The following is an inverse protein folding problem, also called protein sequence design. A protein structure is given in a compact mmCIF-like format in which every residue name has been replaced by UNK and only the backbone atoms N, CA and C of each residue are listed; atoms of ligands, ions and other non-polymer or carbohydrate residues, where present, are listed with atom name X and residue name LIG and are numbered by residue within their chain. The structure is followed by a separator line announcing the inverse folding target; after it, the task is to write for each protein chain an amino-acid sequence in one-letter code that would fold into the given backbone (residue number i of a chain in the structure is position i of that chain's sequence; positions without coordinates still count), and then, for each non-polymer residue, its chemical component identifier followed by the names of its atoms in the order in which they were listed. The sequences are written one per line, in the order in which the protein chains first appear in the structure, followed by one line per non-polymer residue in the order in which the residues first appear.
data_IF_663132461953
#
_entry.id   IF_663132461953
#
_cell.length_a   1.000
_cell.length_b   1.000
_cell.length_c   1.000
_cell.angle_alpha   90.00
_cell.angle_beta   90.00
_cell.angle_gamma   90.00
#
_symmetry.space_group_name_H-M   'P 1'
#
loop_
_entity.id
_entity.type
_entity.pdbx_description
1 polymer ?
#
# COMPACT_ATOMS: atom_id res chain seq x y z
N UNK A 1 -7.77 29.62 -7.12
CA UNK A 1 -6.23 30.34 -6.57
C UNK A 1 -6.79 31.17 -5.37
N UNK A 2 -7.17 30.86 -4.12
CA UNK A 2 -7.36 31.82 -2.84
C UNK A 2 -7.62 30.11 -2.51
N UNK A 3 -7.08 29.89 -1.71
CA UNK A 3 -7.26 28.69 -0.30
C UNK A 3 -6.19 28.38 0.54
N UNK A 4 -5.17 29.57 -0.14
CA UNK A 4 -3.81 29.54 0.68
C UNK A 4 -3.18 29.56 2.05
N UNK A 5 -4.23 30.26 3.23
CA UNK A 5 -3.26 30.69 4.20
C UNK A 5 -3.99 30.06 6.04
N UNK A 6 -4.34 28.35 5.62
CA UNK A 6 -4.74 28.09 6.92
C UNK A 6 -4.31 26.50 7.04
N UNK A 7 -2.78 25.96 6.37
CA UNK A 7 -2.31 24.95 6.56
C UNK A 7 -1.06 25.39 7.86
N UNK A 8 -1.64 25.11 8.84
CA UNK A 8 -0.88 25.61 10.23
C UNK A 8 -0.82 27.12 10.85
N UNK A 9 -1.42 26.80 12.04
CA UNK A 9 -0.81 28.02 13.07
C UNK A 9 0.67 27.83 13.41
N UNK A 10 1.48 28.71 12.54
CA UNK A 10 2.99 28.26 12.66
C UNK A 10 4.07 28.76 11.99
N UNK A 11 4.45 30.00 11.44
CA UNK A 11 5.71 30.78 11.04
C UNK A 11 5.71 30.67 9.72
N UNK A 12 5.66 31.81 8.78
CA UNK A 12 5.40 31.74 7.56
C UNK A 12 6.74 30.97 6.65
N UNK A 13 7.47 30.75 7.18
CA UNK A 13 8.66 29.63 6.75
C UNK A 13 8.34 28.08 6.38
N UNK A 14 7.49 27.72 7.55
CA UNK A 14 6.64 26.08 7.57
C UNK A 14 6.28 25.75 5.82
N UNK A 15 4.82 26.92 5.98
CA UNK A 15 3.98 27.05 4.54
C UNK A 15 4.88 27.25 3.44
N UNK A 16 5.94 27.38 3.54
CA UNK A 16 7.04 27.64 1.86
C UNK A 16 7.54 25.73 1.96
N UNK A 17 8.00 25.13 3.06
CA UNK A 17 8.66 24.18 2.64
C UNK A 17 7.82 22.81 2.47
N UNK A 18 6.84 22.82 3.54
CA UNK A 18 5.02 22.42 2.79
C UNK A 18 5.27 22.45 1.44
N UNK A 19 4.94 23.01 0.99
CA UNK A 19 4.79 23.70 -0.42
C UNK A 19 5.34 23.00 -1.33
N UNK A 20 6.74 23.15 -0.96
CA UNK A 20 7.68 22.48 -1.83
C UNK A 20 8.04 20.72 -2.15
N UNK A 21 7.88 20.72 -0.49
CA UNK A 21 7.58 18.77 -0.14
C UNK A 21 6.34 18.71 -0.66
N UNK A 22 4.94 19.50 -1.42
CA UNK A 22 4.28 18.78 -1.85
C UNK A 22 4.04 19.14 -3.33
N UNK A 23 4.90 19.48 -3.69
CA UNK A 23 5.52 20.27 -5.18
C UNK A 23 5.39 18.61 -6.29
N UNK A 24 5.20 18.94 -7.72
CA UNK A 24 5.70 17.76 -8.18
C UNK A 24 7.21 17.36 -8.82
N UNK A 25 8.01 18.74 -8.21
CA UNK A 25 9.33 18.27 -8.53
C UNK A 25 9.92 17.75 -7.13
N UNK A 26 9.21 17.49 -6.17
CA UNK A 26 9.27 16.32 -4.72
C UNK A 26 9.04 14.97 -5.70
N UNK A 27 8.51 15.01 -5.96
CA UNK A 27 7.91 13.43 -6.50
C UNK A 27 8.65 13.32 -7.76
N UNK A 28 8.90 14.46 -8.48
CA UNK A 28 9.94 13.87 -9.76
C UNK A 28 11.39 13.68 -9.13
N UNK A 29 12.14 13.75 -8.05
CA UNK A 29 12.99 13.88 -7.79
C UNK A 29 13.08 12.45 -6.93
N UNK A 30 11.97 12.19 -6.25
CA UNK A 30 11.90 10.66 -5.70
C UNK A 30 12.09 10.22 -6.53
N UNK A 31 11.09 9.97 -7.73
CA UNK A 31 11.00 8.96 -8.70
C UNK A 31 12.83 9.33 -9.46
N UNK A 32 13.14 9.95 -9.63
CA UNK A 32 14.46 10.35 -10.13
C UNK A 32 15.51 9.09 -9.30
N UNK A 33 15.56 9.49 -7.75
CA UNK A 33 16.36 9.09 -7.19
C UNK A 33 16.21 7.33 -6.80
N UNK A 34 15.14 6.63 -7.41
CA UNK A 34 15.16 5.17 -7.83
C UNK A 34 15.45 4.72 -9.24
N UNK A 35 14.73 5.60 -9.96
CA UNK A 35 15.03 5.22 -11.31
C UNK A 35 16.24 5.31 -11.67
N UNK A 36 16.54 6.08 -12.22
CA UNK A 36 18.70 6.21 -12.43
C UNK A 36 19.70 4.67 -11.74
N UNK A 37 19.47 5.07 -10.07
CA UNK A 37 20.35 3.78 -9.90
C UNK A 37 19.47 2.48 -10.53
N UNK A 38 18.33 1.92 -10.64
CA UNK A 38 17.75 1.38 -11.09
C UNK A 38 18.51 1.13 -12.74
N UNK A 39 19.06 2.00 -13.35
CA UNK A 39 19.15 1.90 -14.55
C UNK A 39 20.77 0.65 -14.54
N UNK A 40 21.32 1.77 -13.33
CA UNK A 40 22.72 0.97 -13.49
C UNK A 40 22.88 -0.04 -12.27
N UNK A 41 21.69 -0.57 -11.73
CA UNK A 41 21.74 -1.71 -10.75
C UNK A 41 22.54 -0.98 -9.14
N UNK A 42 22.56 0.04 -9.10
CA UNK A 42 23.47 0.56 -8.17
C UNK A 42 21.74 0.50 -6.77
N UNK A 43 21.17 0.19 -6.79
CA UNK A 43 19.75 -0.32 -5.87
C UNK A 43 20.05 0.62 -4.42
N UNK A 44 21.18 0.59 -3.74
CA UNK A 44 21.61 0.94 -2.60
C UNK A 44 21.62 2.45 -2.38
N UNK A 45 21.91 2.69 -3.72
CA UNK A 45 22.19 4.36 -3.85
C UNK A 45 20.44 5.11 -3.70
N UNK A 46 19.61 4.77 -4.39
CA UNK A 46 18.55 4.96 -4.73
C UNK A 46 17.82 4.66 -3.33
N UNK A 47 18.42 3.94 -2.69
CA UNK A 47 17.69 3.79 -0.98
C UNK A 47 18.41 4.78 0.02
N UNK A 48 19.70 4.92 0.02
CA UNK A 48 20.45 6.15 0.49
C UNK A 48 19.32 7.44 0.31
N UNK A 49 19.64 7.87 -1.10
CA UNK A 49 19.13 9.14 -1.68
C UNK A 49 17.56 9.31 -1.19
N UNK A 50 16.74 8.13 -1.08
CA UNK A 50 15.21 8.06 -0.40
C UNK A 50 15.54 8.60 1.21
N UNK A 51 16.69 7.71 1.82
CA UNK A 51 16.59 7.71 2.98
C UNK A 51 17.43 9.33 3.54
N UNK A 52 17.81 9.80 3.13
CA UNK A 52 18.15 10.89 2.89
C UNK A 52 16.72 12.35 2.49
N UNK A 53 16.18 11.71 1.77
CA UNK A 53 14.73 12.67 1.93
C UNK A 53 13.89 12.80 2.72
N UNK A 54 13.65 10.98 3.19
CA UNK A 54 12.80 10.96 4.35
C UNK A 54 13.39 11.76 5.66
N UNK A 55 14.89 11.56 5.69
CA UNK A 55 15.31 12.74 6.87
C UNK A 55 15.31 13.60 7.24
N UNK A 56 15.39 14.62 5.34
CA UNK A 56 15.25 15.94 5.37
C UNK A 56 13.86 16.22 5.55
N UNK A 57 12.68 15.56 5.07
CA UNK A 57 11.49 15.59 5.51
C UNK A 57 10.82 15.90 6.65
N UNK A 58 11.41 14.65 7.67
CA UNK A 58 11.23 14.53 9.44
C UNK A 58 11.92 15.80 9.97
N UNK A 59 12.93 16.14 9.25
CA UNK A 59 13.50 17.36 10.22
C UNK A 59 13.05 18.91 9.87
N UNK A 60 12.65 18.95 8.60
CA UNK A 60 12.16 20.49 8.22
C UNK A 60 10.51 20.98 8.31
N UNK A 61 9.78 19.61 8.09
CA UNK A 61 8.37 19.59 8.83
C UNK A 61 7.76 18.81 9.97
N UNK A 62 6.75 19.43 10.36
CA UNK A 62 5.77 18.52 11.17
C UNK A 62 4.96 17.15 10.35
N UNK A 63 4.60 17.60 9.07
CA UNK A 63 3.83 16.81 8.02
C UNK A 63 4.56 15.69 8.25
N UNK A 64 3.81 14.84 8.20
CA UNK A 64 4.32 13.47 8.21
C UNK A 64 4.49 12.91 6.76
N UNK A 65 3.79 13.44 5.92
CA UNK A 65 3.50 12.70 4.55
C UNK A 65 4.47 12.75 3.16
N UNK A 66 5.41 13.90 3.18
CA UNK A 66 6.85 13.96 3.02
C UNK A 66 7.80 12.52 3.28
N UNK A 67 7.83 12.26 4.16
CA UNK A 67 9.04 11.60 5.17
C UNK A 67 8.14 9.90 4.66
N UNK A 68 7.06 9.75 5.17
CA UNK A 68 6.16 8.72 4.57
C UNK A 68 6.32 8.46 2.72
N UNK A 69 6.25 9.50 1.98
CA UNK A 69 6.48 9.90 0.62
C UNK A 69 8.25 8.88 0.43
N UNK A 70 8.98 9.35 1.04
CA UNK A 70 10.42 8.53 0.69
C UNK A 70 10.69 7.55 1.19
N UNK A 71 9.65 7.27 2.32
CA UNK A 71 9.91 6.10 2.74
C UNK A 71 9.55 4.88 1.98
N UNK A 72 8.38 5.08 1.44
CA UNK A 72 7.79 4.25 -0.02
C UNK A 72 8.33 3.93 -0.56
N UNK A 73 9.27 5.16 -1.50
CA UNK A 73 10.45 5.11 -2.81
C UNK A 73 11.27 4.14 -1.92
N UNK A 74 11.89 4.29 -0.52
CA UNK A 74 13.21 3.74 0.00
C UNK A 74 12.61 2.09 -0.22
N UNK A 75 11.17 2.01 0.01
CA UNK A 75 11.06 0.15 -0.40
C UNK A 75 11.28 0.14 -1.62
N UNK A 76 11.10 0.77 -2.70
CA UNK A 76 10.67 0.34 -3.98
C UNK A 76 12.00 0.18 -4.79
N UNK A 77 13.11 1.08 -4.39
CA UNK A 77 14.54 1.29 -4.34
C UNK A 77 14.97 -0.14 -3.88
N UNK A 78 14.77 -0.75 -3.13
CA UNK A 78 15.82 -1.83 -3.50
C UNK A 78 14.91 -3.50 -3.74
N UNK A 79 13.74 -3.44 -4.65
CA UNK A 79 12.53 -4.02 -4.74
C UNK A 79 13.26 -5.52 -5.70
N UNK A 80 14.32 -5.34 -6.37
CA UNK A 80 15.03 -5.90 -6.76
C UNK A 80 15.74 -6.74 -6.50
N UNK A 81 16.58 -6.41 -5.05
CA UNK A 81 17.08 -8.02 -4.48
C UNK A 81 16.24 -8.57 -3.16
N UNK A 82 15.89 -9.83 -4.23
CA UNK A 82 15.66 -10.75 -3.75
C UNK A 82 16.29 -11.60 -3.15
N UNK A 83 15.92 -12.27 -2.09
CA UNK A 83 17.23 -13.23 -1.27
C UNK A 83 18.11 -13.11 -0.84
N UNK A 84 18.03 -11.97 -0.48
CA UNK A 84 19.92 -11.20 -0.07
C UNK A 84 19.68 -11.90 1.31
N UNK A 85 20.87 -11.86 1.88
CA UNK A 85 21.40 -12.69 3.11
C UNK A 85 21.49 -11.61 4.18
N UNK A 86 21.36 -12.33 5.65
CA UNK A 86 21.76 -11.73 6.60
C UNK A 86 22.70 -10.44 6.52
N UNK A 87 23.98 -10.83 5.80
CA UNK A 87 24.88 -9.97 5.93
C UNK A 87 24.52 -9.20 5.16
N UNK A 88 24.13 -9.07 4.01
CA UNK A 88 23.29 -8.04 3.03
C UNK A 88 22.84 -7.41 3.72
N UNK A 89 21.48 -7.63 4.63
CA UNK A 89 20.15 -6.51 4.60
C UNK A 89 21.34 -5.91 6.11
N UNK A 90 22.24 -6.50 6.93
CA UNK A 90 22.72 -5.53 7.81
C UNK A 90 23.83 -4.38 7.13
N UNK A 91 24.30 -4.72 6.16
CA UNK A 91 24.93 -3.99 5.34
C UNK A 91 24.17 -2.50 5.24
N UNK A 92 23.00 -2.68 4.74
CA UNK A 92 22.12 -1.45 5.60
C UNK A 92 21.69 -0.91 6.24
N UNK A 93 22.27 -1.14 7.29
CA UNK A 93 21.98 -0.57 8.48
C UNK A 93 22.47 0.67 9.15
N UNK A 94 23.63 1.22 7.96
CA UNK A 94 24.41 2.45 7.89
C UNK A 94 23.46 3.45 7.74
N UNK A 95 22.30 3.20 6.92
CA UNK A 95 20.85 4.00 6.98
C UNK A 95 20.27 4.57 8.06
N UNK A 96 20.07 3.86 9.04
CA UNK A 96 19.52 3.80 9.96
C UNK A 96 20.33 5.24 11.30
N UNK A 97 21.76 5.60 11.08
CA UNK A 97 22.72 6.74 11.68
C UNK A 97 21.91 7.57 11.11
N UNK A 98 21.53 7.74 9.74
CA UNK A 98 20.53 9.31 9.67
C UNK A 98 19.19 8.96 9.70
N UNK A 99 18.35 7.83 9.55
CA UNK A 99 17.17 7.83 9.85
C UNK A 99 17.11 8.56 11.74
N UNK A 100 17.56 7.50 11.98
CA UNK A 100 16.87 7.81 13.73
C UNK A 100 17.35 9.11 14.36
N UNK A 101 18.89 9.49 14.31
CA UNK A 101 18.63 10.86 14.87
C UNK A 101 17.63 12.21 14.06
N UNK A 102 17.48 12.05 13.09
CA UNK A 102 15.97 12.98 12.70
C UNK A 102 14.49 12.35 12.66
N UNK A 103 14.18 11.01 13.12
CA UNK A 103 13.03 10.86 13.66
C UNK A 103 13.20 11.41 15.12
N UNK A 104 14.28 11.02 16.06
CA UNK A 104 14.31 11.79 17.29
C UNK A 104 14.49 13.06 17.08
N UNK A 105 14.98 13.93 16.66
CA UNK A 105 14.39 15.32 16.39
C UNK A 105 13.56 15.57 15.94
N UNK A 106 12.64 14.76 14.88
CA UNK A 106 10.89 15.17 14.77
C UNK A 106 10.10 15.17 15.74
N UNK A 107 10.41 13.99 16.41
CA UNK A 107 9.57 13.53 17.89
C UNK A 107 9.64 14.69 18.77
N UNK A 108 11.26 15.39 19.55
CA UNK A 108 11.51 16.38 20.52
C UNK A 108 10.52 17.99 19.79
N UNK A 109 11.61 18.04 18.61
CA UNK A 109 11.02 19.30 18.28
C UNK A 109 9.86 19.24 17.97
N UNK A 110 8.75 18.57 17.77
CA UNK A 110 7.21 18.75 17.25
C UNK A 110 6.21 18.25 18.70
N UNK A 111 6.93 17.97 19.64
CA UNK A 111 6.59 17.06 21.12
C UNK A 111 5.34 18.00 21.51
N UNK A 112 5.19 19.53 21.23
CA UNK A 112 4.01 20.12 21.77
C UNK A 112 2.72 19.80 21.07
N UNK A 113 2.99 19.88 20.01
CA UNK A 113 1.63 19.18 19.10
C UNK A 113 1.11 18.19 19.25
N UNK A 114 1.69 17.11 19.76
CA UNK A 114 1.25 15.62 20.16
C UNK A 114 0.65 15.27 21.88
N UNK A 115 0.64 16.99 22.52
CA UNK A 115 0.01 16.90 23.49
C UNK A 115 -1.47 16.90 23.80
N UNK A 116 -2.03 15.79 24.78
CA UNK A 116 -3.40 15.71 24.26
C UNK A 116 -3.92 14.41 23.33
N UNK A 117 -3.16 14.25 22.13
CA UNK A 117 -3.53 13.02 21.63
C UNK A 117 -4.80 12.23 22.11
N UNK A 118 -5.70 11.90 21.23
CA UNK A 118 -7.13 11.21 21.41
C UNK A 118 -6.64 10.01 20.13
N UNK A 119 -6.55 8.83 20.72
CA UNK A 119 -6.65 7.64 19.59
C UNK A 119 -8.16 8.17 18.65
N UNK A 120 -7.55 7.59 17.75
CA UNK A 120 -9.10 7.22 16.65
C UNK A 120 -9.46 5.66 16.46
N UNK A 121 -10.33 5.55 15.94
CA UNK A 121 -11.59 4.45 15.70
C UNK A 121 -10.43 3.25 15.14
N UNK A 122 -9.17 3.36 14.73
CA UNK A 122 -8.10 2.67 14.06
C UNK A 122 -7.29 2.12 15.83
N UNK A 123 -7.43 2.47 16.52
CA UNK A 123 -6.48 2.89 17.41
C UNK A 123 -6.61 1.06 18.02
N UNK A 124 -7.83 0.99 18.78
CA UNK A 124 -8.29 -0.05 19.06
C UNK A 124 -8.22 -1.67 18.89
N UNK A 125 -8.54 -1.50 16.73
CA UNK A 125 -8.29 -2.81 16.65
C UNK A 125 -7.53 -2.70 15.64
N UNK A 126 -6.15 -2.11 15.65
CA UNK A 126 -4.69 -2.12 16.09
C UNK A 126 -3.94 -2.77 17.22
N UNK A 127 -4.19 -2.03 18.22
CA UNK A 127 -4.08 -3.06 19.27
C UNK A 127 -4.55 -4.07 19.51
N UNK A 128 -5.39 -4.95 19.37
CA UNK A 128 -6.13 -6.40 18.84
C UNK A 128 -5.20 -7.45 18.22
N UNK A 129 -4.92 -6.66 17.28
CA UNK A 129 -3.84 -7.25 15.99
C UNK A 129 -2.37 -7.45 16.86
N UNK A 130 -2.09 -6.19 16.98
CA UNK A 130 -0.84 -6.24 17.84
C UNK A 130 -1.00 -7.66 19.00
N UNK A 131 -1.99 -7.10 19.72
CA UNK A 131 -2.19 -8.16 20.79
C UNK A 131 -1.94 -9.97 20.26
N UNK A 132 -2.93 -9.84 19.23
CA UNK A 132 -3.17 -11.33 18.89
C UNK A 132 -1.60 -12.16 18.18
N UNK A 133 -0.71 -10.65 17.55
CA UNK A 133 0.57 -11.43 16.87
C UNK A 133 1.68 -11.75 18.36
N UNK A 134 1.45 -10.73 19.54
CA UNK A 134 2.25 -11.21 20.60
C UNK A 134 1.91 -12.35 21.24
N UNK A 135 0.73 -12.72 21.20
CA UNK A 135 -0.04 -14.33 21.82
C UNK A 135 0.50 -14.98 21.16
N UNK A 136 0.31 -15.17 19.86
CA UNK A 136 0.79 -16.30 18.96
C UNK A 136 1.62 -17.34 18.88
N UNK A 137 0.79 -18.74 18.98
CA UNK A 137 1.96 -19.32 19.17
C UNK A 137 1.80 -19.63 20.87
N UNK A 138 1.33 -19.22 21.72
CA UNK A 138 1.56 -19.15 23.24
C UNK A 138 0.92 -20.47 23.34
N UNK A 139 1.25 -21.76 23.98
CA UNK A 139 1.20 -22.82 24.75
C UNK A 139 2.04 -24.22 23.11
N UNK A 140 2.36 -23.39 22.22
CA UNK A 140 2.50 -24.44 20.71
C UNK A 140 4.23 -23.97 20.28
N UNK A 141 4.86 -23.07 20.59
CA UNK A 141 6.35 -22.76 19.77
C UNK A 141 7.01 -22.67 21.16
N UNK A 142 8.27 -22.99 20.51
CA UNK A 142 8.98 -23.30 21.71
C UNK A 142 9.17 -21.38 22.23
N UNK A 143 10.17 -21.53 23.35
CA UNK A 143 10.34 -19.73 23.42
C UNK A 143 11.87 -19.71 22.54
N UNK A 144 12.89 -20.51 21.83
CA UNK A 144 13.64 -20.88 21.08
C UNK A 144 13.30 -20.09 19.83
N UNK A 145 12.26 -20.43 19.09
CA UNK A 145 11.64 -20.48 17.85
C UNK A 145 10.89 -18.98 17.90
N UNK A 146 10.63 -18.69 19.11
CA UNK A 146 9.91 -17.55 19.50
C UNK A 146 10.79 -16.29 19.22
N UNK A 147 11.41 -16.29 19.90
CA UNK A 147 12.55 -15.30 20.16
C UNK A 147 13.34 -15.27 18.94
N UNK A 148 13.77 -16.15 18.11
CA UNK A 148 14.79 -16.16 16.68
C UNK A 148 13.82 -14.67 16.10
N UNK A 149 15.52 -14.38 15.29
CA UNK A 149 15.33 -12.84 14.97
C UNK A 149 14.10 -12.35 14.36
N UNK A 150 14.03 -13.62 12.52
CA UNK A 150 12.80 -13.99 12.44
C UNK A 150 11.77 -13.39 12.72
N UNK A 151 11.05 -14.60 13.79
CA UNK A 151 9.44 -14.51 14.06
C UNK A 151 10.10 -13.08 14.89
N UNK A 152 10.75 -13.23 15.87
CA UNK A 152 10.54 -11.56 16.45
C UNK A 152 10.38 -10.53 15.60
N UNK A 153 11.29 -10.07 14.55
CA UNK A 153 11.01 -8.81 13.27
C UNK A 153 9.59 -8.82 13.12
N UNK A 154 8.88 -10.18 12.28
CA UNK A 154 7.13 -10.35 12.16
C UNK A 154 6.63 -9.55 13.39
N UNK A 155 6.91 -10.02 14.23
CA UNK A 155 5.90 -10.40 15.39
C UNK A 155 6.40 -8.68 16.09
N UNK A 156 6.91 -8.29 16.57
CA UNK A 156 6.98 -6.71 17.18
C UNK A 156 7.22 -5.85 15.66
N UNK A 157 7.53 -6.13 14.68
CA UNK A 157 6.98 -4.62 13.95
C UNK A 157 5.70 -5.06 13.38
N UNK A 158 5.00 -6.14 12.66
CA UNK A 158 3.63 -6.18 12.56
C UNK A 158 2.63 -5.79 13.54
N UNK A 159 2.84 -6.11 15.04
CA UNK A 159 2.20 -5.97 16.03
C UNK A 159 2.60 -4.07 16.95
N UNK A 160 3.54 -4.21 18.04
CA UNK A 160 3.57 -3.17 18.55
C UNK A 160 4.51 -1.88 17.87
N UNK A 161 4.78 -2.11 17.10
CA UNK A 161 6.03 -1.30 16.11
C UNK A 161 5.15 -0.65 15.03
N UNK A 162 4.43 -1.51 14.11
CA UNK A 162 2.89 -0.74 13.52
C UNK A 162 2.29 0.17 14.47
N UNK A 163 1.66 -0.31 15.15
CA UNK A 163 0.58 0.48 16.33
C UNK A 163 1.58 2.02 16.49
N UNK A 164 2.70 1.75 17.20
CA UNK A 164 3.55 2.96 17.77
C UNK A 164 3.45 3.89 16.49
N UNK A 165 3.54 3.04 14.86
CA UNK A 165 4.13 3.95 14.16
C UNK A 165 2.67 4.53 13.76
N UNK A 166 1.82 4.18 13.75
CA UNK A 166 -0.01 4.50 13.38
C UNK A 166 -0.10 5.85 14.94
N UNK A 167 0.14 5.46 15.82
CA UNK A 167 0.18 6.57 16.54
C UNK A 167 1.14 7.70 16.09
N UNK A 168 2.03 7.79 15.71
CA UNK A 168 3.03 8.71 15.49
C UNK A 168 2.42 9.37 14.11
N UNK A 169 2.40 8.55 13.05
CA UNK A 169 1.42 9.08 12.26
C UNK A 169 0.13 9.48 11.96
N UNK A 170 -0.48 9.95 13.03
CA UNK A 170 -1.92 10.40 13.59
C UNK A 170 -1.93 11.56 14.39
N UNK A 171 -0.52 11.49 14.94
CA UNK A 171 -0.14 12.81 15.51
C UNK A 171 0.27 14.02 14.78
N UNK A 172 0.88 13.35 13.54
CA UNK A 172 1.72 14.62 12.65
C UNK A 172 1.00 14.35 11.44
N UNK A 173 -0.20 13.84 11.09
CA UNK A 173 -1.13 14.09 9.75
C UNK A 173 -1.73 15.19 9.82
N UNK A 174 -1.45 15.99 8.79
CA UNK A 174 -1.90 17.59 8.39
C UNK A 174 -3.96 17.30 8.66
N UNK A 175 -4.40 18.54 9.12
CA UNK A 175 -5.86 18.68 9.25
C UNK A 175 -6.78 18.15 8.20
N UNK A 176 -6.19 19.06 7.03
CA UNK A 176 -6.37 19.92 6.04
C UNK A 176 -6.97 18.54 4.82
N UNK A 177 -8.46 17.59 5.44
CA UNK A 177 -8.88 16.96 4.15
C UNK A 177 -8.01 16.89 2.70
N UNK A 178 -8.49 17.90 1.93
CA UNK A 178 -8.41 18.16 0.97
C UNK A 178 -6.82 17.52 0.49
N UNK A 179 -6.03 18.62 1.18
CA UNK A 179 -4.41 18.59 1.38
C UNK A 179 -3.90 16.94 1.39
N UNK A 180 -4.48 16.57 2.03
CA UNK A 180 -3.96 14.95 2.66
C UNK A 180 -4.47 13.65 1.97
N UNK A 181 -5.71 13.96 1.73
CA UNK A 181 -6.27 12.88 0.37
C UNK A 181 -5.74 12.91 -1.21
N UNK A 182 -5.22 14.45 -0.82
CA UNK A 182 -4.35 14.56 -2.21
C UNK A 182 -3.21 13.89 -2.34
N UNK A 183 -2.47 14.38 -1.48
CA UNK A 183 -1.15 14.04 -0.82
C UNK A 183 -1.25 12.42 -1.44
N UNK A 184 -1.76 11.84 -0.36
CA UNK A 184 -1.09 10.15 -0.19
C UNK A 184 -1.82 9.44 -1.43
N UNK A 185 -2.73 10.04 -2.71
CA UNK A 185 -3.14 9.73 -3.93
C UNK A 185 -1.84 10.05 -4.57
N UNK A 186 -1.46 10.72 -4.87
CA UNK A 186 -0.46 11.67 -5.16
C UNK A 186 0.87 10.63 -5.49
N UNK A 187 1.42 10.57 -3.88
CA UNK A 187 2.44 9.58 -3.35
C UNK A 187 2.06 7.86 -4.19
N UNK A 188 0.82 7.38 -4.20
CA UNK A 188 0.79 6.10 -4.89
C UNK A 188 0.63 6.27 -6.92
N UNK A 189 0.55 7.19 -7.57
CA UNK A 189 0.25 7.44 -8.29
C UNK A 189 1.66 7.41 -8.41
N UNK A 190 2.37 8.50 -7.69
CA UNK A 190 4.18 8.57 -8.56
C UNK A 190 4.45 6.98 -8.09
N UNK A 191 4.45 6.27 -7.21
CA UNK A 191 4.86 4.72 -6.82
C UNK A 191 5.00 3.77 -8.24
N UNK A 192 2.90 4.01 -8.61
CA UNK A 192 2.76 3.52 -9.96
C UNK A 192 3.51 3.99 -11.22
N UNK A 193 4.08 5.02 -11.29
CA UNK A 193 4.32 5.96 -12.19
C UNK A 193 6.31 5.17 -12.26
N UNK A 194 7.03 5.09 -10.77
CA UNK A 194 8.03 4.62 -10.69
C UNK A 194 8.66 3.19 -11.17
N UNK A 195 6.91 2.55 -11.23
CA UNK A 195 7.13 0.46 -11.76
C UNK A 195 7.01 0.76 -13.04
N UNK A 196 6.11 1.62 -13.66
CA UNK A 196 6.07 2.05 -15.33
C UNK A 196 7.28 2.32 -15.49
N UNK A 197 8.16 2.93 -15.16
CA UNK A 197 9.74 3.62 -15.21
C UNK A 197 10.35 2.19 -15.35
N UNK A 198 10.36 1.55 -14.42
CA UNK A 198 11.25 0.51 -13.77
C UNK A 198 10.86 -0.78 -14.95
N UNK A 199 9.55 -1.01 -15.37
CA UNK A 199 8.96 -1.79 -16.46
C UNK A 199 9.46 -1.49 -17.89
N UNK A 200 9.62 -0.15 -18.15
CA UNK A 200 10.16 0.18 -19.38
C UNK A 200 12.16 0.15 -19.38
N UNK A 201 12.09 0.49 -18.29
CA UNK A 201 13.64 0.10 -17.95
C UNK A 201 13.99 -1.37 -18.50
N UNK A 202 13.10 -2.02 -17.80
CA UNK A 202 13.56 -3.55 -17.73
C UNK A 202 13.91 -4.26 -19.45
N UNK A 203 12.12 -3.52 -19.79
CA UNK A 203 11.91 -4.01 -21.10
C UNK A 203 12.86 -3.67 -22.09
N UNK A 204 13.27 -2.60 -22.07
CA UNK A 204 14.90 -2.02 -22.66
C UNK A 204 15.88 -2.65 -22.83
N UNK A 205 16.14 -3.19 -21.29
CA UNK A 205 17.24 -3.89 -21.12
C UNK A 205 17.10 -5.47 -21.67
N UNK A 206 16.41 -6.18 -21.86
CA UNK A 206 16.22 -7.12 -22.11
C UNK A 206 15.69 -7.10 -23.56
N UNK A 207 15.80 -6.20 -24.20
CA UNK A 207 16.06 -5.92 -25.81
C UNK A 207 15.18 -5.55 -26.09
N UNK A 208 13.57 -5.29 -25.67
CA UNK A 208 12.63 -4.95 -26.41
C UNK A 208 11.66 -6.15 -27.10
N UNK A 209 11.45 -7.55 -27.12
CA UNK A 209 10.81 -8.50 -27.89
C UNK A 209 9.84 -9.07 -26.91
N UNK A 210 9.89 -8.60 -25.97
CA UNK A 210 9.15 -9.59 -24.80
C UNK A 210 8.90 -8.63 -23.45
N UNK A 211 7.59 -8.80 -22.89
CA UNK A 211 7.28 -8.23 -21.69
C UNK A 211 8.50 -8.75 -20.57
N UNK A 212 9.22 -8.05 -20.10
CA UNK A 212 9.95 -8.86 -18.75
C UNK A 212 9.86 -9.37 -17.45
N UNK A 213 9.73 -10.90 -17.33
CA UNK A 213 9.67 -11.52 -16.21
C UNK A 213 10.67 -10.72 -14.90
N UNK A 214 9.64 -10.38 -14.09
CA UNK A 214 10.79 -10.13 -12.48
C UNK A 214 10.23 -10.48 -11.39
N UNK A 215 11.04 -10.87 -10.37
CA UNK A 215 10.23 -11.52 -8.86
C UNK A 215 9.65 -10.35 -8.50
N UNK A 216 9.71 -9.22 -8.91
CA UNK A 216 9.05 -7.98 -8.14
C UNK A 216 7.60 -7.76 -8.43
N UNK A 217 7.60 -8.36 -9.50
CA UNK A 217 6.16 -8.20 -10.41
C UNK A 217 5.06 -7.98 -9.60
N UNK A 218 4.75 -9.41 -8.21
CA UNK A 218 3.83 -9.55 -7.41
C UNK A 218 3.77 -7.77 -6.94
N UNK A 219 4.80 -7.81 -6.09
CA UNK A 219 4.75 -6.13 -5.36
C UNK A 219 4.39 -5.10 -6.07
N UNK A 220 4.63 -4.61 -7.54
CA UNK A 220 4.14 -3.93 -8.55
C UNK A 220 2.80 -3.59 -8.85
N UNK A 221 2.38 -5.30 -8.61
CA UNK A 221 0.55 -5.33 -8.90
C UNK A 221 0.04 -4.99 -7.50
N UNK A 222 0.40 -5.07 -6.60
CA UNK A 222 0.32 -5.08 -5.19
C UNK A 222 0.03 -3.42 -4.85
N UNK A 223 0.84 -2.56 -5.40
CA UNK A 223 0.78 -1.53 -5.80
C UNK A 223 -0.18 -0.18 -6.60
N UNK A 224 -0.19 -1.04 -7.71
CA UNK A 224 -1.05 -1.16 -8.55
C UNK A 224 -2.27 -0.78 -8.55
N UNK A 225 -3.06 -2.35 -7.37
CA UNK A 225 -4.00 -2.27 -6.96
C UNK A 225 -4.85 -1.20 -6.27
N UNK A 226 -3.86 -0.69 -5.24
CA UNK A 226 -4.09 0.24 -4.33
C UNK A 226 -3.62 1.60 -4.81
N UNK A 227 -3.03 2.10 -6.47
CA UNK A 227 -2.94 3.11 -7.08
C UNK A 227 -3.54 3.58 -7.53
N UNK A 228 -4.75 2.73 -8.80
CA UNK A 228 -5.51 2.71 -9.53
C UNK A 228 -6.42 2.99 -9.63
N UNK A 229 -7.51 2.94 -8.55
CA UNK A 229 -8.36 3.44 -7.96
C UNK A 229 -8.62 5.14 -7.49
N UNK A 230 -7.21 5.51 -6.93
CA UNK A 230 -6.86 6.64 -6.34
C UNK A 230 -6.15 7.10 -7.73
N UNK A 231 -6.34 7.02 -9.21
CA UNK A 231 -5.58 7.43 -10.24
C UNK A 231 -6.77 7.82 -10.91
N UNK A 232 -7.93 7.45 -10.77
CA UNK A 232 -9.30 7.87 -11.10
C UNK A 232 -9.78 9.14 -10.46
N UNK A 233 -9.93 8.79 -8.76
CA UNK A 233 -10.54 9.76 -7.99
C UNK A 233 -9.71 11.07 -8.39
N UNK A 234 -8.38 11.06 -8.34
CA UNK A 234 -7.54 11.81 -8.85
C UNK A 234 -7.61 13.13 -9.64
N UNK A 235 -7.83 11.95 -10.96
CA UNK A 235 -8.64 12.29 -12.40
C UNK A 235 -10.20 13.49 -12.21
N UNK A 236 -10.97 12.92 -11.39
CA UNK A 236 -12.19 13.38 -10.91
C UNK A 236 -12.40 15.45 -10.31
N UNK A 237 -10.91 15.60 -10.07
CA UNK A 237 -11.09 17.06 -8.78
C UNK A 237 -9.71 17.63 -10.28
N UNK A 238 -8.95 16.52 -10.90
CA UNK A 238 -8.08 17.69 -11.72
C UNK A 238 -8.41 18.11 -13.04
N UNK A 239 -7.43 19.07 -13.44
CA UNK A 239 -7.75 19.96 -15.04
C UNK A 239 -7.21 18.99 -16.36
N UNK A 240 -6.48 18.00 -15.90
CA UNK A 240 -6.23 16.90 -16.47
C UNK A 240 -6.48 15.74 -16.58
N UNK A 241 -7.68 15.56 -16.40
CA UNK A 241 -9.02 14.41 -16.36
C UNK A 241 -8.47 13.15 -17.34
N UNK A 242 -8.34 13.24 -18.55
CA UNK A 242 -7.77 12.50 -19.35
C UNK A 242 -6.30 11.69 -19.77
N UNK A 243 -5.43 12.17 -19.12
CA UNK A 243 -4.14 12.06 -18.20
C UNK A 243 -4.05 11.11 -17.25
N UNK A 244 -4.99 11.06 -16.09
CA UNK A 244 -5.38 10.30 -15.16
C UNK A 244 -5.93 9.18 -15.88
N UNK A 245 -7.37 9.55 -16.24
CA UNK A 245 -7.52 7.81 -17.09
C UNK A 245 -6.50 6.91 -17.71
N UNK A 246 -6.13 7.88 -18.91
CA UNK A 246 -5.05 6.95 -19.25
C UNK A 246 -4.36 6.37 -18.61
N UNK A 247 -3.15 6.93 -17.61
CA UNK A 247 -2.34 6.57 -16.95
C UNK A 247 -3.10 5.20 -15.94
N UNK A 248 -4.27 5.40 -15.73
CA UNK A 248 -4.90 3.83 -14.92
C UNK A 248 -5.46 3.25 -15.86
N UNK A 249 -5.53 3.15 -17.15
CA UNK A 249 -5.49 2.36 -17.79
C UNK A 249 -4.26 1.72 -18.59
N UNK A 250 -3.09 2.56 -18.45
CA UNK A 250 -1.53 1.62 -18.15
C UNK A 250 -1.54 1.12 -17.04
N UNK A 251 -1.45 1.61 -15.94
CA UNK A 251 -1.36 0.54 -14.97
C UNK A 251 -2.47 -0.90 -15.10
N UNK A 252 -3.66 -0.34 -15.62
CA UNK A 252 -4.54 -2.21 -15.73
C UNK A 252 -3.49 -2.60 -16.85
N UNK A 253 -2.82 -1.89 -18.20
CA UNK A 253 -2.31 -2.90 -18.70
C UNK A 253 -0.73 -3.58 -18.72
N UNK A 254 -0.10 -2.61 -17.58
CA UNK A 254 1.07 -3.25 -16.85
C UNK A 254 0.85 -4.21 -15.64
N UNK A 255 -0.20 -4.48 -15.43
CA UNK A 255 -0.47 -5.71 -14.26
C UNK A 255 -0.80 -6.85 -15.50
N UNK A 256 -1.84 -6.65 -16.31
CA UNK A 256 -1.75 -7.57 -17.13
C UNK A 256 -0.97 -8.08 -18.10
N UNK A 257 -0.08 -7.13 -18.88
CA UNK A 257 1.14 -8.04 -19.03
C UNK A 257 2.14 -8.06 -18.10
N UNK A 258 2.40 -8.30 -17.07
CA UNK A 258 3.76 -8.22 -15.85
C UNK A 258 3.27 -10.01 -16.07
N UNK A 259 2.38 -10.36 -15.80
CA UNK A 259 1.79 -11.74 -15.81
C UNK A 259 2.05 -12.22 -13.93
N UNK A 260 1.68 -11.39 -12.97
CA UNK A 260 1.13 -11.52 -11.98
C UNK A 260 -0.69 -11.73 -11.68
N UNK A 261 -0.62 -13.57 -11.74
CA UNK A 261 -2.11 -13.95 -12.08
C UNK A 261 -2.99 -13.08 -11.10
N UNK A 262 -2.51 -13.04 -9.64
CA UNK A 262 -3.16 -12.20 -8.44
C UNK A 262 -3.79 -10.85 -8.52
N UNK A 263 -2.80 -10.47 -9.00
CA UNK A 263 -2.76 -9.00 -9.28
C UNK A 263 -3.39 -8.66 -10.62
N UNK A 264 -3.96 -9.69 -11.81
CA UNK A 264 -4.57 -9.76 -12.76
C UNK A 264 -5.64 -10.08 -12.23
N UNK A 265 -5.98 -10.50 -11.98
CA UNK A 265 -7.67 -11.72 -11.49
C UNK A 265 -7.97 -10.23 -10.64
N UNK A 266 -7.03 -9.70 -9.61
CA UNK A 266 -7.91 -9.00 -8.57
C UNK A 266 -8.05 -7.53 -9.66
N UNK A 267 -7.37 -7.15 -9.97
CA UNK A 267 -7.25 -5.62 -11.19
C UNK A 267 -8.46 -5.75 -11.67
N UNK A 268 -8.66 -7.01 -12.85
CA UNK A 268 -9.79 -6.65 -13.66
C UNK A 268 -11.27 -6.93 -12.20
N UNK A 269 -11.37 -7.73 -11.11
CA UNK A 269 -12.32 -7.36 -10.41
C UNK A 269 -12.59 -5.66 -10.29
N UNK A 270 -11.86 -5.23 -9.53
CA UNK A 270 -11.80 -3.88 -8.97
C UNK A 270 -11.82 -2.40 -10.14
N UNK A 271 -11.56 -2.90 -11.42
CA UNK A 271 -11.56 -2.12 -12.44
C UNK A 271 -12.93 -1.70 -12.67
N UNK A 272 -14.17 -2.40 -12.61
CA UNK A 272 -15.24 -1.93 -13.09
C UNK A 272 -15.78 -0.81 -12.15
N UNK A 273 -15.96 -1.73 -10.87
CA UNK A 273 -16.52 -0.53 -9.88
C UNK A 273 -15.57 0.94 -9.51
N UNK A 274 -14.32 0.85 -9.54
CA UNK A 274 -13.69 2.18 -9.57
C UNK A 274 -13.36 2.63 -10.89
N UNK A 275 -14.22 2.34 -12.15
CA UNK A 275 -14.69 3.37 -13.36
C UNK A 275 -16.29 3.68 -13.25
N UNK A 276 -16.80 2.70 -12.46
CA UNK A 276 -18.47 3.79 -12.09
C UNK A 276 -18.34 4.88 -11.10
N UNK A 277 -17.46 4.67 -9.86
CA UNK A 277 -17.04 5.36 -8.88
C UNK A 277 -16.36 7.02 -9.83
N UNK A 278 -15.44 6.83 -10.51
CA UNK A 278 -14.98 7.66 -11.65
C UNK A 278 -16.06 8.57 -12.07
N UNK A 279 -16.78 7.70 -13.35
CA UNK A 279 -18.13 8.18 -14.17
C UNK A 279 -19.09 8.84 -13.45
N UNK A 280 -19.44 8.35 -12.08
CA UNK A 280 -20.63 8.44 -11.07
C UNK A 280 -20.41 9.80 -10.76
N UNK A 281 -19.30 10.17 -10.03
CA UNK A 281 -18.72 11.32 -9.58
C UNK A 281 -18.02 12.22 -10.64
N UNK A 282 -18.06 12.20 -11.39
CA UNK A 282 -17.70 13.14 -12.59
C UNK A 282 -18.50 14.35 -12.68
N UNK A 283 -18.52 15.11 -12.69
CA UNK A 283 -19.69 16.79 -12.15
C UNK A 283 -19.59 17.19 -13.88
N UNK A 284 -18.54 17.26 -14.44
CA UNK A 284 -18.55 18.00 -15.87
C UNK A 284 -19.02 16.46 -17.26
N UNK A 285 -19.93 17.25 -18.22
CA UNK A 285 -20.85 16.17 -18.47
C UNK A 285 -20.45 16.22 -20.08
N UNK A 286 -19.77 17.45 -20.14
CA UNK A 286 -19.22 17.53 -21.65
C UNK A 286 -17.77 16.69 -21.90
N UNK A 287 -17.00 16.79 -20.48
CA UNK A 287 -16.22 15.72 -20.41
C UNK A 287 -16.28 14.73 -20.53
N UNK A 288 -16.88 13.79 -19.72
CA UNK A 288 -17.30 12.91 -19.36
C UNK A 288 -17.73 12.03 -20.76
N UNK A 289 -18.33 12.56 -22.03
CA UNK A 289 -18.63 11.82 -23.19
C UNK A 289 -16.92 12.12 -24.02
N UNK A 290 -16.20 13.01 -23.64
CA UNK A 290 -14.78 13.10 -24.25
C UNK A 290 -13.87 11.61 -23.85
N UNK A 291 -14.25 11.12 -21.98
CA UNK A 291 -13.46 10.52 -21.50
C UNK A 291 -14.54 9.15 -21.90
N UNK A 292 -15.47 9.00 -21.79
CA UNK A 292 -16.38 7.80 -22.36
C UNK A 292 -15.73 7.43 -23.59
N UNK A 293 -15.53 8.63 -24.72
CA UNK A 293 -15.34 8.61 -26.47
C UNK A 293 -13.93 7.51 -25.90
N UNK A 294 -12.67 8.13 -25.20
CA UNK A 294 -11.20 7.23 -24.73
C UNK A 294 -11.45 6.16 -24.58
N UNK A 295 -12.40 5.85 -23.58
CA UNK A 295 -12.54 4.52 -22.78
C UNK A 295 -12.73 3.53 -23.73
N UNK A 296 -13.87 3.78 -24.43
CA UNK A 296 -14.14 3.46 -25.52
C UNK A 296 -13.34 2.95 -26.90
N UNK A 297 -12.82 3.71 -27.94
CA UNK A 297 -11.67 4.44 -28.10
C UNK A 297 -10.26 3.15 -27.72
N UNK A 298 -9.82 2.98 -26.19
CA UNK A 298 -8.69 1.97 -25.61
C UNK A 298 -9.28 0.48 -25.61
N UNK A 299 -10.69 0.07 -25.80
CA UNK A 299 -11.38 -0.81 -25.52
C UNK A 299 -11.33 -1.19 -27.46
N UNK A 300 -11.89 -0.57 -28.21
CA UNK A 300 -11.81 -1.00 -29.10
C UNK A 300 -10.28 -1.30 -30.15
N UNK A 301 -9.46 -0.13 -29.36
CA UNK A 301 -7.72 -0.86 -29.86
C UNK A 301 -7.41 -1.79 -29.61
N UNK A 302 -7.92 -2.14 -28.50
CA UNK A 302 -7.39 -3.39 -27.05
C UNK A 302 -7.79 -4.57 -27.89
N UNK A 303 -9.59 -4.61 -28.05
CA UNK A 303 -10.42 -5.47 -28.87
C UNK A 303 -10.03 -5.89 -30.73
N UNK A 304 -8.76 -4.90 -31.16
CA UNK A 304 -8.91 -4.55 -32.69
C UNK A 304 -7.79 -5.78 -32.34
N UNK A 305 -6.58 -4.99 -31.45
CA UNK A 305 -5.33 -5.86 -31.14
C UNK A 305 -5.14 -7.27 -31.27
N UNK A 306 -6.94 -7.40 -30.45
CA UNK A 306 -6.90 -9.07 -30.12
C UNK A 306 -7.07 -10.00 -31.21
N UNK A 307 -8.66 -9.15 -32.02
CA UNK A 307 -9.30 -9.97 -33.00
C UNK A 307 -8.04 -10.02 -34.34
N UNK A 308 -6.82 -9.73 -34.27
CA UNK A 308 -5.89 -9.47 -34.99
C UNK A 308 -4.48 -10.97 -34.99
N UNK A 309 -4.76 -11.02 -34.21
CA UNK A 309 -3.94 -12.24 -33.53
C UNK A 309 -3.76 -12.72 -31.63
N UNK A 310 -4.28 -11.65 -31.20
CA UNK A 310 -4.35 -11.80 -29.58
C UNK A 310 -5.53 -12.11 -28.96
N UNK A 311 -6.43 -12.97 -29.53
CA UNK A 311 -7.27 -13.88 -28.89
C UNK A 311 -6.95 -15.39 -28.79
N UNK A 312 -5.76 -15.76 -30.20
CA UNK A 312 -4.46 -16.92 -29.41
C UNK A 312 -3.75 -16.66 -28.69
N UNK A 313 -3.09 -15.54 -28.44
CA UNK A 313 -2.08 -15.06 -27.45
C UNK A 313 -2.80 -14.84 -25.82
N UNK A 314 -4.38 -14.93 -26.08
CA UNK A 314 -4.70 -14.53 -24.76
C UNK A 314 -5.09 -16.08 -24.19
N UNK A 315 -5.93 -16.99 -25.05
CA UNK A 315 -6.53 -17.83 -24.82
C UNK A 315 -5.20 -19.24 -24.18
N UNK A 316 -4.13 -18.60 -25.57
CA UNK A 316 -2.69 -18.93 -24.59
C UNK A 316 -2.11 -18.70 -23.69
N UNK A 317 -2.25 -17.03 -23.42
CA UNK A 317 -2.25 -16.66 -22.08
C UNK A 317 -2.71 -16.82 -20.96
N UNK A 318 -4.46 -17.35 -20.74
CA UNK A 318 -5.33 -17.89 -20.13
C UNK A 318 -5.56 -19.03 -19.84
N UNK A 319 -4.86 -19.77 -20.52
CA UNK A 319 -4.03 -21.37 -20.92
C UNK A 319 -3.03 -21.93 -20.14
N UNK A 320 -1.96 -20.99 -20.64
CA UNK A 320 -0.94 -20.30 -19.53
C UNK A 320 -1.08 -20.10 -18.57
N UNK A 321 -1.91 -19.20 -17.77
CA UNK A 321 -2.43 -18.77 -16.99
C UNK A 321 -3.01 -20.05 -16.26
N UNK A 322 -2.49 -20.63 -15.95
CA UNK A 322 -2.84 -21.59 -14.77
C UNK A 322 -3.22 -21.34 -13.70
N UNK A 323 -4.86 -20.55 -13.56
CA UNK A 323 -5.25 -19.78 -12.65
C UNK A 323 -5.79 -21.27 -11.50
N UNK A 324 -5.40 -22.66 -11.95
CA UNK A 324 -5.82 -23.46 -11.28
C UNK A 324 -4.78 -24.44 -10.91
N UNK A 325 -4.17 -25.08 -11.90
CA UNK A 325 -2.84 -25.81 -11.18
C UNK A 325 -2.05 -25.10 -10.35
N UNK A 326 -2.38 -25.63 -9.00
CA UNK A 326 -1.66 -25.24 -7.97
C UNK A 326 -0.01 -25.49 -8.05
N UNK A 327 0.41 -24.04 -7.66
CA UNK A 327 2.16 -23.79 -7.53
C UNK A 327 3.01 -24.33 -6.30
N UNK A 328 2.51 -25.44 -6.37
CA UNK A 328 2.78 -26.50 -5.19
C UNK A 328 2.43 -26.11 -3.70
N UNK A 329 1.45 -25.22 -3.75
CA UNK A 329 0.29 -24.67 -2.79
C UNK A 329 -0.19 -25.28 -1.87
N UNK A 330 -1.08 -26.23 -2.51
CA UNK A 330 -1.63 -26.82 -1.84
C UNK A 330 -0.96 -27.47 -0.82
N UNK A 331 0.55 -28.24 -1.28
CA UNK A 331 0.71 -28.90 0.55
C UNK A 331 0.94 -27.60 1.85
N UNK A 332 0.89 -26.55 1.30
CA UNK A 332 1.21 -25.48 2.19
C UNK A 332 -0.46 -25.11 3.00
N UNK A 333 -1.37 -25.30 2.15
CA UNK A 333 -2.73 -24.80 2.36
C UNK A 333 -3.10 -25.73 3.32
N UNK A 334 -2.63 -27.16 2.86
CA UNK A 334 -3.01 -28.43 4.10
C UNK A 334 -2.26 -28.45 5.45
N UNK A 335 -0.94 -28.20 5.25
CA UNK A 335 -0.50 -28.04 6.43
C UNK A 335 -0.97 -26.66 7.15
N UNK A 336 -1.37 -25.36 7.00
CA UNK A 336 -1.94 -24.48 7.14
C UNK A 336 -3.47 -24.89 7.78
N UNK A 337 -4.11 -25.41 7.34
CA UNK A 337 -5.82 -26.10 8.07
C UNK A 337 -4.90 -27.00 8.71
N UNK A 338 -4.09 -28.01 8.76
CA UNK A 338 -3.83 -28.98 9.88
C UNK A 338 -3.34 -28.53 11.06
N UNK A 339 -2.50 -27.03 10.75
CA UNK A 339 -2.21 -26.39 12.19
C UNK A 339 -3.43 -25.26 12.87
N UNK A 340 -4.52 -24.92 12.12
CA UNK A 340 -5.69 -24.46 12.89
C UNK A 340 -6.34 -25.17 13.66
N UNK A 341 -6.75 -26.64 13.17
CA UNK A 341 -7.69 -27.24 13.55
C UNK A 341 -6.90 -28.11 14.87
N UNK A 342 -5.46 -28.29 15.06
CA UNK A 342 -4.66 -28.42 16.00
C UNK A 342 -4.21 -27.44 17.05
N UNK A 343 -4.35 -26.19 16.47
CA UNK A 343 -3.87 -25.23 17.40
C UNK A 343 -5.17 -24.25 17.63
N UNK A 344 -6.12 -24.16 17.66
CA UNK A 344 -7.63 -23.36 17.47
C UNK A 344 -7.51 -22.60 18.28
N UNK A 345 -6.89 -21.99 19.48
CA UNK A 345 -6.81 -20.86 20.10
C UNK A 345 -5.74 -20.09 19.77
N UNK A 346 -4.65 -19.87 20.19
CA UNK A 346 -3.61 -19.28 19.77
C UNK A 346 -2.64 -19.22 18.32
N UNK A 347 -2.93 -20.79 17.78
CA UNK A 347 -2.29 -21.22 16.51
C UNK A 347 -0.94 -21.52 17.13
N UNK A 348 -0.28 -21.91 15.93
CA UNK A 348 1.52 -22.55 16.15
C UNK A 348 2.13 -21.30 16.35
N UNK A 349 1.79 -20.22 16.29
CA UNK A 349 2.79 -18.61 15.81
C UNK A 349 3.89 -18.69 14.96
N UNK A 350 4.11 -17.50 14.80
CA UNK A 350 4.91 -17.01 13.06
C UNK A 350 6.39 -17.46 13.03
N UNK A 351 6.70 -17.77 14.63
CA UNK A 351 8.11 -18.50 13.86
C UNK A 351 7.52 -20.63 14.24
N UNK A 352 6.69 -20.58 13.19
CA UNK A 352 6.55 -22.02 13.26
C UNK A 352 7.03 -22.12 11.56
N UNK A 353 7.49 -23.30 11.61
CA UNK A 353 9.16 -23.90 10.64
C UNK A 353 8.41 -25.17 10.45
N UNK A 354 8.76 -25.73 8.84
CA UNK A 354 8.50 -26.65 8.52
C UNK A 354 9.11 -27.01 7.39
N UNK A 355 10.59 -27.04 7.08
CA UNK A 355 11.88 -27.04 5.86
C UNK A 355 11.46 -28.49 5.06
N UNK A 356 10.57 -29.33 5.16
CA UNK A 356 10.42 -30.40 4.57
C UNK A 356 9.28 -30.17 3.49
N UNK A 357 8.46 -29.26 3.28
CA UNK A 357 7.02 -28.55 2.72
C UNK A 357 7.86 -27.08 2.05
N UNK A 358 7.97 -26.11 2.59
CA UNK A 358 9.00 -24.83 2.43
C UNK A 358 10.03 -24.47 3.12
N UNK A 359 11.14 -24.54 2.51
CA UNK A 359 12.64 -24.32 3.01
C UNK A 359 12.21 -22.67 2.67
N UNK A 360 12.91 -21.68 3.83
CA UNK A 360 13.23 -20.40 4.31
C UNK A 360 14.33 -19.85 3.82
N UNK A 361 13.79 -18.53 3.16
CA UNK A 361 15.10 -17.75 2.85
C UNK A 361 15.43 -17.11 4.30
N UNK A 362 16.97 -15.92 4.42
CA UNK A 362 16.88 -15.43 5.60
C UNK A 362 15.57 -14.21 5.56
N UNK A 363 15.54 -14.21 7.04
CA UNK A 363 14.16 -13.29 7.76
C UNK A 363 13.19 -13.25 6.86
N UNK A 364 12.61 -14.87 6.52
CA UNK A 364 11.50 -14.96 5.97
C UNK A 364 10.62 -16.54 7.12
N UNK A 365 9.66 -16.14 6.87
CA UNK A 365 8.90 -16.87 8.00
C UNK A 365 7.78 -18.01 7.22
N UNK A 366 7.44 -18.87 7.61
CA UNK A 366 6.74 -19.71 6.88
C UNK A 366 5.40 -19.18 6.32
N UNK A 367 5.63 -19.22 4.90
CA UNK A 367 4.61 -18.26 4.19
C UNK A 367 3.40 -19.45 3.35
N UNK A 368 2.39 -19.41 4.31
CA UNK A 368 0.65 -20.22 3.76
C UNK A 368 0.59 -19.44 2.24
N UNK A 369 1.08 -18.76 1.80
CA UNK A 369 0.70 -17.72 0.50
C UNK A 369 -0.50 -17.12 0.61
N UNK A 370 -1.68 -17.68 1.46
CA UNK A 370 -2.74 -17.17 1.90
C UNK A 370 -3.19 -16.21 3.35
N UNK A 371 -3.40 -14.61 3.42
CA UNK A 371 -3.03 -14.41 4.35
C UNK A 371 -4.39 -14.69 5.34
N UNK A 372 -5.28 -15.12 5.00
CA UNK A 372 -6.62 -15.61 6.03
C UNK A 372 -5.79 -17.27 6.46
N UNK A 373 -5.61 -18.08 5.99
CA UNK A 373 -4.66 -18.81 6.52
C UNK A 373 -3.31 -18.57 7.08
N UNK A 374 -2.87 -17.90 6.93
CA UNK A 374 -1.68 -16.87 7.90
C UNK A 374 -2.39 -16.42 9.28
N UNK A 375 -3.17 -16.46 8.98
CA UNK A 375 -4.15 -15.44 10.17
C UNK A 375 -4.72 -16.81 11.47
N UNK A 376 -5.23 -17.36 10.71
CA UNK A 376 -5.72 -18.85 11.39
C UNK A 376 -4.59 -19.74 11.90
N UNK A 377 -3.85 -20.09 10.89
CA UNK A 377 -2.61 -20.67 11.43
C UNK A 377 -1.50 -20.23 12.71
N UNK A 378 -1.26 -19.07 12.07
CA UNK A 378 -0.47 -18.58 13.09
C UNK A 378 -0.91 -18.04 14.45
N UNK A 379 -1.89 -17.60 14.57
CA UNK A 379 -2.69 -17.12 15.80
C UNK A 379 -4.00 -17.25 16.09
N UNK A 380 -4.33 -18.53 15.58
CA UNK A 380 -5.86 -19.11 15.87
C UNK A 380 -6.68 -18.48 15.62
N UNK A 381 -8.39 -18.32 16.43
CA UNK A 381 -9.36 -17.96 16.50
C UNK A 381 -9.11 -16.52 17.41
N UNK A 382 -8.01 -16.41 18.01
CA UNK A 382 -7.66 -14.94 18.66
C UNK A 382 -7.57 -14.44 17.49
N UNK A 383 -7.02 -14.46 16.59
CA UNK A 383 -6.00 -13.72 15.29
C UNK A 383 -6.89 -13.20 14.75
N UNK A 384 -7.61 -14.10 14.17
CA UNK A 384 -8.60 -14.57 12.99
C UNK A 384 -9.80 -13.17 14.02
N UNK A 385 -10.78 -13.50 15.07
CA UNK A 385 -11.43 -12.23 15.53
C UNK A 385 -10.87 -10.92 15.88
N UNK A 386 -9.14 -10.62 15.88
CA UNK A 386 -8.84 -9.54 15.95
C UNK A 386 -8.95 -9.00 14.77
N UNK A 387 -8.74 -9.46 13.50
CA UNK A 387 -8.39 -9.00 12.15
C UNK A 387 -9.65 -8.75 11.68
N UNK A 388 -10.85 -9.75 12.34
CA UNK A 388 -11.79 -9.63 11.69
C UNK A 388 -12.64 -8.23 12.19
N UNK A 389 -12.39 -7.83 13.62
CA UNK A 389 -12.60 -6.36 14.12
C UNK A 389 -11.78 -5.56 12.90
N UNK A 390 -10.19 -5.40 13.10
CA UNK A 390 -10.17 -4.75 12.41
C UNK A 390 -10.79 -4.34 11.09
N UNK A 391 -10.67 -5.65 10.37
CA UNK A 391 -11.76 -5.57 9.12
C UNK A 391 -12.78 -4.74 9.01
N UNK A 392 -13.88 -4.86 10.42
CA UNK A 392 -15.36 -4.31 10.11
C UNK A 392 -14.95 -2.71 10.71
N UNK A 393 -14.12 -2.40 11.44
CA UNK A 393 -13.53 -0.93 11.72
C UNK A 393 -13.12 -0.24 10.73
N UNK A 394 -12.53 -0.89 9.41
CA UNK A 394 -12.21 -0.17 8.47
C UNK A 394 -13.42 0.17 7.55
N UNK A 395 -13.92 -0.99 7.12
CA UNK A 395 -15.31 -0.89 6.48
C UNK A 395 -16.37 0.26 7.16
N UNK A 396 -16.92 0.28 8.36
CA UNK A 396 -17.23 1.38 8.97
C UNK A 396 -16.68 2.86 8.55
N UNK A 397 -15.56 3.20 8.67
CA UNK A 397 -15.00 4.23 8.06
C UNK A 397 -15.82 4.51 6.33
N UNK A 398 -16.00 3.79 5.63
CA UNK A 398 -16.39 4.27 4.61
C UNK A 398 -17.70 4.72 4.35
N UNK A 399 -17.56 5.88 3.18
CA UNK A 399 -18.81 6.38 2.91
C UNK A 399 -19.12 6.62 1.34
N UNK A 400 -19.89 7.21 1.05
CA UNK A 400 -20.71 7.31 -0.20
C UNK A 400 -19.93 8.64 -0.42
N UNK A 401 -18.33 8.54 -0.85
CA UNK A 401 -17.90 9.46 -1.60
C UNK A 401 -16.74 9.14 -2.22
N UNK A 402 -16.25 9.53 -3.72
CA UNK A 402 -15.41 9.21 -4.35
C UNK A 402 -13.96 8.58 -3.42
N UNK A 403 -13.56 9.46 -2.82
CA UNK A 403 -12.34 9.37 -2.04
C UNK A 403 -12.52 8.10 -1.23
N UNK A 404 -14.13 7.99 -1.00
CA UNK A 404 -13.64 6.83 0.18
C UNK A 404 -13.72 5.37 -0.48
N UNK A 405 -14.86 5.56 -1.45
CA UNK A 405 -15.25 4.57 -2.92
C UNK A 405 -13.61 3.78 -3.58
N UNK A 406 -12.83 5.19 -3.62
CA UNK A 406 -11.70 4.66 -4.31
C UNK A 406 -10.59 3.85 -3.49
N UNK A 407 -10.72 4.43 -1.95
CA UNK A 407 -10.04 3.97 -1.09
C UNK A 407 -10.59 2.42 -0.53
N UNK A 408 -11.87 2.26 -0.64
CA UNK A 408 -12.46 1.05 -0.79
C UNK A 408 -12.29 -0.22 -1.66
N UNK A 409 -12.11 0.40 -2.67
CA UNK A 409 -11.42 -0.46 -3.90
C UNK A 409 -9.92 -0.86 -4.21
N UNK A 410 -9.21 -0.24 -3.82
CA UNK A 410 -7.90 -0.15 -3.33
C UNK A 410 -7.77 -1.25 -2.54
N UNK A 411 -8.04 -1.61 -1.33
CA UNK A 411 -8.27 -1.86 -0.12
C UNK A 411 -8.29 -3.75 -0.44
N UNK A 412 -9.86 -3.48 -1.04
CA UNK A 412 -10.68 -4.55 -1.49
C UNK A 412 -9.44 -5.56 -2.54
N UNK A 413 -8.60 -4.71 -3.30
CA UNK A 413 -8.24 -5.04 -4.52
C UNK A 413 -6.71 -5.60 -3.86
N UNK A 414 -6.11 -4.93 -2.81
CA UNK A 414 -5.59 -5.43 -1.62
C UNK A 414 -5.13 -6.37 -0.66
N UNK A 415 -6.62 -6.25 -0.28
CA UNK A 415 -7.29 -7.93 0.26
C UNK A 415 -7.44 -8.56 -0.41
N UNK A 416 -7.86 -8.59 -2.06
CA UNK A 416 -8.59 -10.01 -2.73
C UNK A 416 -6.61 -10.23 -3.32
N UNK A 417 -5.62 -9.94 -3.25
CA UNK A 417 -4.37 -10.18 -3.44
C UNK A 417 -4.08 -10.97 -2.39
N UNK A 418 -4.14 -10.23 -1.38
CA UNK A 418 -3.84 -11.32 -0.06
C UNK A 418 -4.21 -12.14 0.43
N UNK A 419 -5.85 -12.97 -0.10
CA UNK A 419 -6.29 -14.13 -0.42
C UNK A 419 -4.81 -15.28 -0.96
N UNK A 420 -4.53 -14.76 -2.14
CA UNK A 420 -3.46 -15.53 -2.43
C UNK A 420 -1.88 -14.99 -2.34
N UNK A 421 -1.52 -14.67 -1.45
CA UNK A 421 -0.27 -14.10 -0.84
C UNK A 421 -0.43 -13.22 0.49
N UNK A 422 0.58 -13.25 1.47
CA UNK A 422 0.69 -12.61 2.48
C UNK A 422 1.04 -11.20 2.59
N UNK A 423 0.16 -10.36 1.72
CA UNK A 423 0.28 -9.12 1.78
C UNK A 423 0.37 -8.18 3.00
N UNK A 424 -0.85 -8.68 3.98
CA UNK A 424 -0.50 -8.13 5.30
C UNK A 424 0.16 -8.05 6.27
N UNK A 425 0.99 -9.15 6.18
CA UNK A 425 2.22 -9.73 6.64
C UNK A 425 3.22 -9.14 6.18
N UNK A 426 3.57 -8.10 5.11
CA UNK A 426 4.82 -7.69 4.93
C UNK A 426 4.70 -6.43 5.52
N UNK A 427 5.47 -6.59 6.75
CA UNK A 427 5.27 -5.01 7.32
C UNK A 427 5.47 -3.75 6.49
N UNK A 428 6.55 -3.87 5.87
CA UNK A 428 7.05 -2.50 4.71
C UNK A 428 6.91 -2.89 3.25
N UNK A 429 6.27 -2.05 2.37
CA UNK A 429 5.56 -1.24 2.76
C UNK A 429 3.98 -1.34 3.29
N UNK A 430 3.65 -2.58 2.82
CA UNK A 430 2.31 -2.90 2.35
C UNK A 430 1.20 -2.37 3.96
N UNK A 431 1.60 -3.04 5.11
CA UNK A 431 0.66 -3.23 6.00
C UNK A 431 1.02 -1.53 6.64
N UNK A 432 1.81 -1.14 6.47
CA UNK A 432 2.15 0.70 6.64
C UNK A 432 0.81 1.51 6.21
N UNK A 433 1.39 1.41 4.37
CA UNK A 433 0.65 1.52 3.46
C UNK A 433 -1.05 1.40 3.33
N UNK A 434 -1.83 0.14 4.22
CA UNK A 434 -3.04 0.10 4.34
C UNK A 434 -3.25 0.74 5.49
N UNK A 435 -2.69 1.06 7.08
CA UNK A 435 -2.51 1.89 7.77
C UNK A 435 -2.75 3.53 7.75
N UNK A 436 -1.86 3.77 6.93
CA UNK A 436 -1.53 5.15 6.70
C UNK A 436 -2.82 5.72 5.64
N UNK A 437 -3.43 4.79 4.53
CA UNK A 437 -4.66 4.79 4.02
C UNK A 437 -6.00 5.08 4.68
N UNK A 438 -5.50 4.21 5.88
CA UNK A 438 -7.19 4.32 6.63
C UNK A 438 -7.00 5.27 7.81
N UNK A 439 -6.26 5.80 8.20
CA UNK A 439 -5.73 7.41 9.04
C UNK A 439 -6.21 8.61 8.11
N UNK A 440 -5.80 8.22 6.80
CA UNK A 440 -6.49 9.24 5.61
C UNK A 440 -7.61 9.79 5.68
N UNK A 441 -8.66 8.25 5.23
CA UNK A 441 -10.01 7.69 5.39
C UNK A 441 -10.79 8.74 6.59
N UNK A 442 -10.39 8.18 7.72
CA UNK A 442 -10.64 8.53 8.43
C UNK A 442 -10.51 10.39 8.71
N UNK A 443 -9.26 11.14 8.73
CA UNK A 443 -9.49 11.95 8.54
C UNK A 443 -10.19 12.79 7.68
N UNK A 444 -10.94 12.00 6.36
CA UNK A 444 -10.89 12.86 5.31
C UNK A 444 -12.58 12.65 5.59
N UNK A 445 -13.12 11.38 6.86
CA UNK A 445 -14.08 11.61 6.80
C UNK A 445 -14.95 11.90 8.72
N UNK A 446 -13.84 12.00 8.95
CA UNK A 446 -14.36 12.78 11.02
C UNK A 446 -14.10 13.93 10.64
N UNK A 447 -14.15 14.96 9.55
CA UNK A 447 -14.37 16.29 9.35
C UNK A 447 -15.69 16.44 8.76
N UNK A 448 -16.47 15.64 8.54
CA UNK A 448 -17.72 16.15 8.71
C UNK A 448 -18.19 15.89 9.95
N UNK A 449 -19.05 17.15 10.03
CA UNK A 449 -19.90 16.97 11.38
C UNK A 449 -20.13 15.59 11.67
N UNK A 450 -20.13 15.38 13.11
CA UNK A 450 -21.01 14.36 13.65
C UNK A 450 -22.01 14.64 13.34
N UNK A 451 -23.27 13.59 12.73
CA UNK A 451 -24.68 13.95 12.94
C UNK A 451 -24.62 13.48 14.89
N UNK A 452 -24.56 14.54 15.23
CA UNK A 452 -24.64 14.19 16.36
C UNK A 452 -26.44 13.77 16.80
N UNK A 453 -26.76 12.77 17.17
CA UNK A 453 -27.54 12.08 18.03
C UNK A 453 -28.05 12.94 18.94
N UNK A 454 -29.01 14.04 18.43
CA UNK A 454 -29.09 14.76 19.64
C UNK A 454 -28.69 16.57 19.29
N UNK A 455 -29.00 17.05 18.60
CA UNK A 455 -29.63 18.91 18.21
C UNK A 455 -30.36 18.84 17.00
N UNK A 456 -31.73 18.63 16.53
CA UNK A 456 -32.29 19.00 15.61
C UNK A 456 -32.20 20.41 14.62
N UNK A 457 -32.57 20.90 13.52
CA UNK A 457 -33.06 22.19 12.77
C UNK A 457 -32.22 22.43 12.19
N UNK A 458 -32.40 22.39 10.53
CA UNK A 458 -31.94 23.39 9.37
C UNK A 458 -30.94 23.01 9.10
N UNK A 459 -30.24 22.07 7.87
CA UNK A 459 -29.51 22.64 6.73
C UNK A 459 -29.44 21.84 5.54
N UNK A 460 -31.47 22.10 5.00
CA UNK A 460 -31.19 21.62 3.81
C UNK A 460 -31.94 22.96 3.17
N UNK A 461 -30.58 23.16 2.25
CA UNK A 461 -30.38 24.40 1.86
C UNK A 461 -28.96 25.13 0.97
N UNK A 462 -28.58 24.26 0.17
CA UNK A 462 -27.65 24.52 -1.15
C UNK A 462 -26.92 23.97 -0.65
N UNK A 463 -26.46 22.83 -1.40
CA UNK A 463 -25.37 22.17 -2.30
C UNK A 463 -26.08 21.81 -3.43
#
# INVERSE_FOLDING_TARGET
MKTGDKLFCGDGRSGFIDRALASPLYFALLILSCAIPYIFGAYEVGFWLCAVFMSLALVLTRNILPSFAAFIFCTISVIEQYGITYEEIFGYAGVLAVVIPALIYHIFRYRKGRRGYKPGRMFLPQAAVSAALLLGGAGSISAEEYFALSPAYYVLFLGVALLAIMVFCDCDLPFDRGYVSAYIADVLIAAAALFSLMWLIAFLKDGGSEFPYRQWKNNAGNFMLLAMPLTLWRGISSRIKAAHLFFALLQLALVFLSGSRGSTLIMALIFLPSLITYFVFMKDRARLLTEAALLAAAFFVFAALFLLDGAKKLVDFIENMDIFDGNGREELYEVGIENIFSHPLFGVGIGYRNDEVWQLNDMAVFWYHSTPIQIFASMGALGGAAYLWQLIARLKLVRLNAFSLSVLWGFLGFEGYSCVNTGDFTPLPFALLVVMLFLVLERYNCDLPRLDEGEGVDFVRAY
#
